data_IF_535255832248
#
_entry.id   IF_535255832248
#
_cell.length_a   1.000
_cell.length_b   1.000
_cell.length_c   1.000
_cell.angle_alpha   90.00
_cell.angle_beta   90.00
_cell.angle_gamma   90.00
#
_symmetry.space_group_name_H-M   'P 1'
#
loop_
_entity.id
_entity.type
_entity.pdbx_description
1 polymer ?
#
# COMPACT_ATOMS: atom_id res chain seq x y z
N UNK A 1 4.74 7.98 -16.92
CA UNK A 1 5.14 7.02 -16.35
C UNK A 1 5.11 7.27 -14.87
N UNK A 2 5.02 6.22 -13.88
CA UNK A 2 4.93 6.13 -12.42
C UNK A 2 6.36 5.18 -12.41
N UNK A 3 7.52 5.78 -11.75
CA UNK A 3 8.86 4.92 -11.41
C UNK A 3 8.46 3.60 -10.48
N UNK A 4 8.44 2.75 -10.51
CA UNK A 4 8.62 1.54 -9.27
C UNK A 4 9.77 0.82 -8.41
N UNK A 5 10.49 2.07 -7.16
CA UNK A 5 11.27 1.49 -6.86
C UNK A 5 11.46 0.99 -5.37
N UNK A 6 11.29 -0.15 -6.09
CA UNK A 6 11.64 -1.80 -4.90
C UNK A 6 12.55 -2.57 -5.38
N UNK A 7 13.37 -2.47 -4.45
CA UNK A 7 14.90 -3.20 -4.53
C UNK A 7 14.81 -4.43 -4.36
N UNK A 8 13.83 -4.55 -3.46
CA UNK A 8 13.94 -6.69 -3.05
C UNK A 8 13.24 -7.31 -4.03
N UNK A 9 12.57 -6.60 -5.35
CA UNK A 9 12.45 -7.11 -6.65
C UNK A 9 13.09 -6.84 -7.77
N UNK A 10 13.56 -5.74 -8.24
CA UNK A 10 14.34 -5.11 -9.40
C UNK A 10 15.54 -4.99 -8.79
N UNK A 11 16.44 -5.67 -7.60
CA UNK A 11 17.87 -5.65 -7.30
C UNK A 11 18.64 -4.37 -7.13
N UNK A 12 17.98 -2.80 -6.98
CA UNK A 12 18.63 -2.01 -7.10
C UNK A 12 17.36 -1.10 -6.97
N UNK A 13 17.88 0.13 -6.16
CA UNK A 13 16.69 1.20 -5.65
C UNK A 13 17.74 2.59 -6.57
N UNK A 14 16.18 3.49 -6.83
CA UNK A 14 16.65 4.76 -7.27
C UNK A 14 17.16 5.51 -6.26
N UNK A 15 18.49 6.22 -6.16
CA UNK A 15 18.84 7.53 -6.21
C UNK A 15 17.85 8.85 -6.14
N UNK A 16 17.84 9.69 -5.29
CA UNK A 16 17.32 10.93 -5.15
C UNK A 16 17.94 11.92 -6.67
N UNK A 17 19.07 11.97 -7.19
CA UNK A 17 19.88 12.28 -7.86
C UNK A 17 19.66 11.52 -9.40
N UNK A 18 19.05 10.02 -9.42
CA UNK A 18 18.77 9.17 -10.35
C UNK A 18 17.76 9.88 -10.79
N UNK A 19 16.32 9.84 -9.90
CA UNK A 19 15.46 10.56 -10.26
C UNK A 19 15.14 11.56 -10.91
N UNK A 20 15.66 12.67 -10.52
CA UNK A 20 15.76 14.54 -10.47
C UNK A 20 16.22 14.06 -12.25
N UNK A 21 17.43 13.19 -12.46
CA UNK A 21 17.87 13.24 -13.88
C UNK A 21 16.92 13.21 -14.92
N UNK A 22 15.99 11.68 -14.42
CA UNK A 22 15.32 11.09 -15.11
C UNK A 22 14.13 12.15 -15.61
N UNK A 23 13.62 12.76 -14.36
CA UNK A 23 12.37 13.79 -14.24
C UNK A 23 13.07 14.86 -15.52
N UNK A 24 14.15 15.22 -15.21
CA UNK A 24 14.49 16.44 -16.03
C UNK A 24 14.48 16.10 -17.46
N UNK A 25 14.97 14.80 -18.06
CA UNK A 25 15.17 14.44 -19.60
C UNK A 25 13.86 14.29 -19.93
N UNK A 26 12.44 14.08 -19.57
CA UNK A 26 11.56 13.04 -19.68
C UNK A 26 10.21 14.02 -18.95
N UNK A 27 10.28 15.25 -18.59
CA UNK A 27 9.39 15.95 -17.61
C UNK A 27 7.71 15.70 -18.17
N UNK A 28 7.62 15.15 -19.03
CA UNK A 28 5.87 15.00 -19.73
C UNK A 28 5.77 13.22 -19.64
N UNK A 29 6.38 12.55 -19.40
CA UNK A 29 6.35 11.31 -18.99
C UNK A 29 6.63 10.60 -17.88
N UNK A 30 7.37 11.21 -17.11
CA UNK A 30 7.46 10.45 -15.46
C UNK A 30 7.15 11.48 -14.59
N UNK A 31 5.89 11.06 -14.23
CA UNK A 31 5.08 12.29 -13.50
C UNK A 31 5.31 11.35 -11.70
N UNK A 32 5.73 10.18 -11.85
CA UNK A 32 5.53 9.89 -10.30
C UNK A 32 6.50 8.82 -9.99
N UNK A 33 6.91 8.25 -8.96
CA UNK A 33 7.62 7.26 -7.95
C UNK A 33 6.43 6.76 -7.22
N UNK A 34 6.39 5.75 -6.92
CA UNK A 34 5.94 3.96 -5.87
C UNK A 34 7.43 4.07 -5.41
N UNK A 35 7.51 4.60 -4.38
CA UNK A 35 8.51 4.20 -3.71
C UNK A 35 8.35 2.94 -2.28
N UNK A 36 8.73 1.86 -2.49
CA UNK A 36 8.77 0.50 -1.49
C UNK A 36 9.94 0.04 -0.55
N UNK A 37 10.87 1.12 -1.51
CA UNK A 37 12.38 0.94 -0.50
C UNK A 37 12.73 2.22 0.39
N UNK A 38 11.34 2.95 0.07
CA UNK A 38 11.37 4.19 1.35
C UNK A 38 12.73 5.02 1.31
N UNK A 39 13.41 4.91 0.46
CA UNK A 39 14.82 6.28 0.42
C UNK A 39 14.38 7.81 -0.21
N UNK A 40 13.27 7.99 -0.84
CA UNK A 40 12.83 8.57 -1.74
C UNK A 40 11.92 10.14 -0.88
N UNK A 41 10.77 9.16 -0.42
CA UNK A 41 9.67 9.39 0.11
C UNK A 41 9.72 11.16 1.35
N UNK A 42 10.61 10.80 1.97
CA UNK A 42 10.97 11.74 2.85
C UNK A 42 11.68 12.92 2.47
N UNK A 43 12.84 12.75 1.49
CA UNK A 43 13.76 14.09 0.97
C UNK A 43 13.63 13.87 -0.35
N UNK A 44 12.72 13.69 -1.52
CA UNK A 44 12.71 13.96 -2.72
C UNK A 44 11.36 15.02 -2.80
N UNK A 45 11.97 16.07 -3.68
CA UNK A 45 11.11 17.29 -3.62
C UNK A 45 11.30 17.88 -5.59
N UNK A 46 10.38 17.44 -5.90
CA UNK A 46 10.06 17.80 -7.26
C UNK A 46 8.80 18.41 -7.71
N UNK A 47 8.74 19.60 -8.20
CA UNK A 47 7.31 20.22 -8.87
C UNK A 47 6.49 19.87 -9.44
N UNK A 48 5.30 19.29 -9.26
CA UNK A 48 4.09 18.81 -10.22
C UNK A 48 4.98 17.23 -10.09
N UNK A 49 5.48 16.28 -9.37
CA UNK A 49 5.40 14.96 -9.20
C UNK A 49 4.98 14.32 -8.01
N UNK A 50 4.36 13.44 -8.38
CA UNK A 50 3.90 12.16 -7.28
C UNK A 50 4.98 11.42 -6.81
N UNK A 51 4.95 11.78 -5.75
CA UNK A 51 5.67 10.78 -4.46
C UNK A 51 4.87 9.94 -3.87
N UNK A 52 4.26 8.78 -3.82
CA UNK A 52 3.48 7.46 -3.34
C UNK A 52 4.56 6.21 -2.59
N UNK A 53 4.42 6.52 -1.13
CA UNK A 53 4.96 5.08 -0.27
C UNK A 53 4.37 4.13 -0.69
N UNK A 54 4.84 3.04 -0.31
CA UNK A 54 4.31 1.51 -0.57
C UNK A 54 3.87 0.84 0.42
N UNK A 55 2.98 1.58 1.29
CA UNK A 55 2.73 0.91 2.78
C UNK A 55 1.52 1.66 3.25
N UNK A 56 0.85 1.63 3.90
CA UNK A 56 -0.56 2.36 4.67
C UNK A 56 0.34 2.85 5.97
N UNK A 57 1.28 2.36 6.53
CA UNK A 57 2.16 2.97 7.73
C UNK A 57 2.80 4.44 7.27
N UNK A 58 3.43 4.64 6.20
CA UNK A 58 3.76 5.70 5.45
C UNK A 58 2.79 6.83 4.87
N UNK A 59 1.41 6.15 4.96
CA UNK A 59 0.67 7.57 4.49
C UNK A 59 0.52 9.12 4.91
N UNK A 60 0.23 8.87 6.36
CA UNK A 60 -0.08 9.79 7.09
C UNK A 60 1.58 11.03 7.39
N UNK A 61 2.32 10.13 7.32
CA UNK A 61 3.57 10.88 7.18
C UNK A 61 4.08 11.42 5.94
N UNK A 62 3.91 10.16 4.95
CA UNK A 62 3.60 10.89 3.60
C UNK A 62 2.97 12.01 3.33
N UNK A 63 1.51 12.31 3.74
CA UNK A 63 0.83 13.20 3.82
C UNK A 63 1.45 14.49 4.05
N UNK A 64 2.16 14.59 5.50
CA UNK A 64 2.87 15.55 6.21
C UNK A 64 4.23 15.70 5.19
N UNK A 65 4.57 15.41 4.90
CA UNK A 65 5.73 15.60 3.52
C UNK A 65 5.30 16.07 2.42
N UNK A 66 4.03 16.19 1.76
CA UNK A 66 3.86 16.90 0.81
C UNK A 66 3.89 15.52 -0.42
N UNK A 67 3.99 14.31 -0.47
CA UNK A 67 3.25 12.79 -1.26
C UNK A 67 2.21 12.87 -0.95
N UNK A 68 1.63 12.70 -2.46
CA UNK A 68 0.60 12.73 -3.19
C UNK A 68 -0.90 11.93 -2.20
N UNK A 69 -0.07 10.81 -1.71
CA UNK A 69 -0.70 9.32 -1.20
C UNK A 69 0.07 7.94 -1.40
N UNK A 70 -0.67 6.88 -1.16
CA UNK A 70 0.44 5.72 -1.53
C UNK A 70 -0.36 4.86 -2.31
N UNK A 71 0.53 3.69 -2.39
CA UNK A 71 0.18 2.82 -3.28
C UNK A 71 0.85 1.40 -2.77
N UNK A 72 0.11 0.87 -2.61
CA UNK A 72 0.13 -0.74 -1.84
C UNK A 72 -0.94 -2.01 -2.13
N UNK A 73 -0.05 -2.67 -1.82
CA UNK A 73 -0.87 -4.23 -2.13
C UNK A 73 -2.40 -4.18 -0.81
N UNK A 74 -2.27 -4.08 0.09
CA UNK A 74 -2.88 -4.25 1.46
C UNK A 74 -4.26 -2.94 1.00
N UNK A 75 -4.10 -1.89 0.16
CA UNK A 75 -5.18 -0.86 0.04
C UNK A 75 -6.02 -2.05 -0.95
N UNK A 76 -6.24 -3.21 -1.32
CA UNK A 76 -7.13 -3.81 -2.22
C UNK A 76 -8.00 -4.00 -1.26
N UNK A 77 -7.96 -4.35 -0.15
CA UNK A 77 -8.58 -4.61 1.49
C UNK A 77 -8.85 -3.25 1.93
N UNK A 78 -7.90 -1.90 1.81
CA UNK A 78 -8.16 -1.24 3.19
C UNK A 78 -8.62 0.39 2.34
N UNK A 79 -8.70 0.26 0.95
CA UNK A 79 -8.93 1.45 0.29
C UNK A 79 -9.92 2.55 1.13
N UNK A 80 -11.30 2.03 1.90
CA UNK A 80 -11.87 2.53 2.65
C UNK A 80 -11.06 4.15 3.29
N UNK A 81 -10.70 2.84 4.32
CA UNK A 81 -9.74 3.21 5.74
C UNK A 81 -8.51 3.99 5.02
N UNK A 82 -7.77 4.00 4.13
CA UNK A 82 -6.90 4.83 3.47
C UNK A 82 -7.39 6.61 2.64
N UNK A 83 -8.40 6.34 2.53
CA UNK A 83 -9.13 7.01 1.55
C UNK A 83 -9.65 8.21 3.61
N UNK A 84 -10.06 7.90 4.14
CA UNK A 84 -10.82 7.94 5.22
C UNK A 84 -9.44 8.95 5.71
N UNK A 85 -8.34 8.46 6.06
CA UNK A 85 -7.23 9.16 6.69
C UNK A 85 -6.55 10.38 5.71
N UNK A 86 -7.00 9.68 4.19
CA UNK A 86 -6.36 10.75 3.32
C UNK A 86 -7.11 11.89 3.73
N UNK A 87 -8.57 11.95 3.56
CA UNK A 87 -9.78 12.87 3.58
C UNK A 87 -9.89 13.62 5.08
N UNK A 88 -9.68 12.99 6.02
CA UNK A 88 -9.40 13.47 7.31
C UNK A 88 -7.92 14.53 7.47
N UNK A 89 -6.74 14.27 7.01
CA UNK A 89 -5.71 14.98 6.46
C UNK A 89 -6.15 16.22 5.81
N UNK A 90 -6.58 15.99 4.76
CA UNK A 90 -6.90 17.03 3.52
C UNK A 90 -7.86 18.09 4.23
N UNK A 91 -8.86 17.68 4.95
CA UNK A 91 -9.58 18.49 5.85
C UNK A 91 -9.34 18.98 7.24
N UNK A 92 -8.27 18.80 7.42
CA UNK A 92 -7.51 18.91 9.06
C UNK A 92 -8.37 18.37 10.32
N UNK A 93 -8.99 17.00 9.80
CA UNK A 93 -9.83 16.72 11.20
C UNK A 93 -8.86 15.48 11.36
N UNK A 94 -9.26 15.33 13.06
CA UNK A 94 -8.55 14.30 13.45
C UNK A 94 -8.18 12.96 13.21
N UNK A 95 -7.17 12.04 13.25
CA UNK A 95 -7.05 10.92 12.24
C UNK A 95 -7.30 10.15 13.09
N UNK A 96 -8.47 9.66 13.34
CA UNK A 96 -9.24 8.50 14.36
C UNK A 96 -8.76 6.97 13.49
N UNK A 97 -8.96 7.25 11.71
CA UNK A 97 -8.57 6.31 11.32
C UNK A 97 -7.18 5.14 11.30
N UNK A 98 -6.55 6.27 11.25
CA UNK A 98 -5.21 5.83 10.66
C UNK A 98 -4.25 4.85 11.64
N UNK A 99 -4.53 4.46 13.24
CA UNK A 99 -4.15 3.44 13.71
C UNK A 99 -4.86 1.95 13.22
N UNK A 100 -6.14 2.08 13.12
CA UNK A 100 -6.97 1.28 12.28
C UNK A 100 -6.27 0.66 11.47
N UNK A 101 -6.23 1.53 10.40
CA UNK A 101 -5.54 0.97 8.87
C UNK A 101 -4.29 0.85 9.01
N UNK A 102 -2.94 1.09 10.09
CA UNK A 102 -1.56 0.44 10.06
C UNK A 102 -2.26 -1.06 11.01
N UNK A 103 -2.78 -0.95 11.84
CA UNK A 103 -3.23 -2.44 12.31
C UNK A 103 -3.81 -3.56 11.48
N UNK A 104 -4.54 -2.84 10.84
CA UNK A 104 -5.10 -4.36 9.40
C UNK A 104 -4.02 -4.73 8.32
N UNK A 105 -2.97 -3.39 8.33
CA UNK A 105 -1.69 -3.23 7.17
C UNK A 105 -0.61 -4.77 8.09
N UNK A 106 -0.75 -4.49 9.18
CA UNK A 106 0.48 -5.35 9.85
C UNK A 106 -0.12 -6.53 10.13
N UNK A 107 -1.98 -6.90 10.14
CA UNK A 107 -1.80 -8.24 10.21
C UNK A 107 -1.96 -9.15 9.04
N UNK A 108 -1.68 -8.55 7.53
CA UNK A 108 -1.20 -8.84 6.73
C UNK A 108 0.17 -8.85 6.69
N UNK A 109 0.87 -8.26 7.04
CA UNK A 109 2.18 -8.27 6.87
C UNK A 109 3.39 -9.34 7.64
N UNK A 110 2.31 -9.62 8.36
CA UNK A 110 3.07 -11.43 9.01
C UNK A 110 3.16 -12.73 7.95
N UNK A 111 2.66 -12.57 6.95
CA UNK A 111 2.37 -13.06 5.86
C UNK A 111 3.13 -12.37 4.59
N UNK A 112 2.98 -13.38 3.57
CA UNK A 112 3.33 -13.07 1.90
C UNK A 112 2.28 -12.11 1.81
N UNK A 113 2.03 -11.04 1.57
CA UNK A 113 0.89 -9.92 1.20
C UNK A 113 0.13 -10.40 0.09
N UNK A 114 0.76 -11.08 -0.41
CA UNK A 114 -0.20 -11.46 -1.97
C UNK A 114 -1.11 -12.63 -1.64
N UNK A 115 -0.41 -13.35 -1.18
CA UNK A 115 -0.91 -14.91 -0.41
C UNK A 115 -1.63 -14.69 0.77
N UNK A 116 -1.87 -13.96 1.61
CA UNK A 116 -2.77 -13.38 2.61
C UNK A 116 -3.67 -12.56 2.11
N UNK A 117 -3.62 -11.47 0.94
CA UNK A 117 -4.97 -10.63 0.44
C UNK A 117 -5.68 -11.98 -0.14
N UNK A 118 -4.93 -12.69 -1.29
CA UNK A 118 -5.50 -13.95 -1.92
C UNK A 118 -6.98 -14.55 -0.98
N UNK A 119 -6.31 -15.06 0.13
CA UNK A 119 -6.52 -16.54 1.31
C UNK A 119 -8.15 -15.74 1.69
N UNK A 120 -8.08 -13.78 2.20
CA UNK A 120 -8.88 -12.98 2.49
C UNK A 120 -10.12 -13.50 1.62
N UNK A 121 -9.74 -12.53 0.21
CA UNK A 121 -10.43 -12.40 -0.46
C UNK A 121 -11.14 -13.78 -1.12
N UNK A 122 -10.12 -15.12 -1.04
CA UNK A 122 -10.68 -16.36 -1.63
C UNK A 122 -12.10 -17.07 -0.63
N UNK A 123 -12.20 -16.42 0.87
CA UNK A 123 -13.66 -16.51 1.53
C UNK A 123 -14.47 -16.57 0.41
N UNK A 124 -14.89 -15.53 0.23
CA UNK A 124 -16.35 -15.02 -0.28
C UNK A 124 -16.01 -14.98 -2.62
N UNK A 125 -15.13 -15.47 -2.61
CA UNK A 125 -14.98 -15.78 -4.23
C UNK A 125 -13.66 -16.49 -4.62
N UNK A 126 -13.95 -18.14 -4.54
CA UNK A 126 -13.13 -19.14 -5.17
C UNK A 126 -12.15 -18.88 -6.33
N UNK A 127 -12.51 -17.35 -7.29
CA UNK A 127 -11.33 -17.35 -8.03
C UNK A 127 -9.96 -16.59 -7.26
N UNK A 128 -10.72 -15.92 -6.63
CA UNK A 128 -9.19 -15.06 -5.48
C UNK A 128 -8.34 -16.21 -5.10
N UNK A 129 -8.61 -17.92 -4.72
CA UNK A 129 -8.00 -19.00 -4.40
C UNK A 129 -6.73 -19.25 -5.41
N UNK A 130 -7.14 -18.87 -6.59
CA UNK A 130 -5.65 -18.94 -8.20
C UNK A 130 -4.89 -17.90 -8.28
N UNK A 131 -3.57 -18.35 -7.07
CA UNK A 131 -2.62 -18.04 -7.84
C UNK A 131 -1.74 -18.94 -8.49
N UNK A 132 -0.44 -17.87 -9.32
CA UNK A 132 0.49 -18.39 -9.93
C UNK A 132 1.37 -18.30 -9.32
N UNK A 133 2.34 -19.57 -9.44
CA UNK A 133 3.00 -19.81 -8.60
C UNK A 133 4.71 -19.28 -8.73
N UNK A 134 5.70 -18.54 -8.04
CA UNK A 134 5.44 -19.59 -6.77
C UNK A 134 4.58 -19.18 -5.84
N UNK A 135 4.08 -18.35 -5.75
CA UNK A 135 2.92 -18.01 -4.47
C UNK A 135 1.69 -19.23 -4.26
N UNK A 136 0.95 -18.95 -3.25
CA UNK A 136 -0.17 -20.47 -2.67
C UNK A 136 -0.89 -18.91 -1.90
N UNK A 137 -1.95 -19.69 -1.67
CA UNK A 137 -2.51 -19.24 -0.72
C UNK A 137 -2.12 -19.44 0.95
N UNK A 138 -2.78 -19.41 1.79
CA UNK A 138 -1.98 -19.84 3.10
C UNK A 138 -2.40 -21.19 3.48
N UNK A 139 -1.81 -21.37 4.65
CA UNK A 139 -2.11 -23.05 5.10
C UNK A 139 -3.09 -22.40 5.57
N UNK A 140 -4.19 -23.72 6.47
CA UNK A 140 -5.37 -23.51 6.93
C UNK A 140 -5.06 -22.84 8.12
N UNK A 141 -3.99 -23.00 9.41
CA UNK A 141 -3.83 -22.43 10.48
C UNK A 141 -3.13 -20.63 9.74
N UNK A 142 -2.62 -20.43 9.12
CA UNK A 142 -2.24 -19.43 8.60
C UNK A 142 -3.48 -18.32 8.42
N UNK A 143 -4.26 -19.03 7.78
CA UNK A 143 -5.69 -18.46 7.78
C UNK A 143 -6.55 -18.19 9.11
N UNK A 144 -6.45 -19.07 9.13
CA UNK A 144 -7.41 -19.23 11.00
C UNK A 144 -6.44 -17.88 11.65
N UNK A 145 -5.59 -17.69 11.79
CA UNK A 145 -4.38 -16.47 12.53
C UNK A 145 -5.03 -15.43 12.01
N UNK A 146 -4.95 -15.45 10.29
CA UNK A 146 -5.15 -13.71 9.84
C UNK A 146 -6.56 -13.56 10.19
N UNK A 147 -7.53 -14.43 10.22
CA UNK A 147 -9.17 -13.87 10.15
C UNK A 147 -9.02 -13.64 11.67
N UNK A 148 -8.64 -14.13 12.63
CA UNK A 148 -8.91 -13.94 14.24
C UNK A 148 -8.29 -12.48 14.47
N UNK A 149 -6.98 -12.23 13.66
CA UNK A 149 -6.55 -10.84 14.09
C UNK A 149 -7.43 -9.86 13.39
N UNK A 150 -8.08 -10.05 11.96
CA UNK A 150 -8.80 -9.02 11.80
C UNK A 150 -10.35 -9.18 12.29
N UNK A 151 -11.14 -10.23 13.02
CA UNK A 151 -11.79 -9.80 13.21
C UNK A 151 -11.59 -8.85 14.60
N UNK A 152 -10.33 -8.81 15.50
CA UNK A 152 -10.23 -8.41 16.82
C UNK A 152 -10.16 -7.00 16.25
N UNK A 153 -10.09 -6.56 15.35
CA UNK A 153 -10.01 -5.46 14.41
C UNK A 153 -11.08 -4.75 14.32
N UNK A 154 -12.24 -5.49 14.29
CA UNK A 154 -13.23 -5.68 13.60
C UNK A 154 -13.32 -5.01 12.23
N UNK A 155 -12.60 -5.88 11.26
CA UNK A 155 -12.34 -5.29 9.59
C UNK A 155 -12.62 -6.13 9.03
N UNK A 156 -13.30 -6.30 8.27
CA UNK A 156 -14.79 -6.98 6.97
C UNK A 156 -14.45 -6.08 5.82
N UNK A 157 -14.21 -6.60 4.59
CA UNK A 157 -14.55 -5.99 3.09
C UNK A 157 -16.06 -5.73 2.54
N UNK A 158 -16.47 -6.73 3.25
CA UNK A 158 -18.40 -7.01 2.59
C UNK A 158 -19.08 -6.26 2.43
N UNK A 159 -18.88 -4.89 2.55
CA UNK A 159 -19.60 -3.68 2.18
C UNK A 159 -19.28 -3.28 0.49
N UNK A 160 -18.11 -3.88 0.30
CA UNK A 160 -17.57 -3.27 -1.05
C UNK A 160 -17.45 -4.39 -2.29
N UNK A 161 -17.84 -5.43 -1.75
CA UNK A 161 -17.86 -6.28 -2.55
C UNK A 161 -19.46 -7.20 -3.20
N UNK A 162 -20.65 -6.14 -2.81
CA UNK A 162 -21.74 -5.82 -2.81
C UNK A 162 -21.99 -5.05 -4.54
N UNK A 163 -21.10 -4.06 -4.94
CA UNK A 163 -21.11 -3.51 -5.42
C UNK A 163 -20.67 -3.80 -7.38
#
# INVERSE_FOLDING_TARGET
IILYNFEKLCGYKFSIECVEKLVSKYPNNIVGVKDSSYNLFENLKIDNFSVLPGSESKLLKGLQLGCSGIITATCNATSELARKVYDDFQNGNEQKANQKLCDVRSAFEKYNLISGLHTYFGKNNASYKNLLPPLSILNSGEAEQLNANLDRLNFSTDSYLAA
#
